data_IF_655416987884
#
_entry.id   IF_655416987884
#
_cell.length_a   1.000
_cell.length_b   1.000
_cell.length_c   1.000
_cell.angle_alpha   90.00
_cell.angle_beta   90.00
_cell.angle_gamma   90.00
#
_symmetry.space_group_name_H-M   'P 1'
#
loop_
_entity.id
_entity.type
_entity.pdbx_description
1 polymer ?
#
# COMPACT_ATOMS: atom_id res chain seq x y z
N UNK A 1 -7.49 7.01 -12.82
CA UNK A 1 -6.56 6.84 -12.18
C UNK A 1 -5.30 7.68 -12.04
N UNK A 2 -4.43 7.96 -11.27
CA UNK A 2 -3.02 7.99 -11.06
C UNK A 2 -2.05 6.78 -10.96
N UNK A 3 -1.48 6.49 -11.83
CA UNK A 3 -0.40 5.28 -12.38
C UNK A 3 0.75 6.20 -11.42
N UNK A 4 1.69 5.09 -10.98
CA UNK A 4 2.84 5.37 -10.15
C UNK A 4 3.47 4.03 -10.23
N UNK A 5 4.65 4.14 -9.26
CA UNK A 5 5.49 2.97 -9.10
C UNK A 5 6.04 3.28 -7.74
N UNK A 6 6.74 1.55 -6.82
CA UNK A 6 6.83 1.99 -5.77
C UNK A 6 8.68 2.21 -5.88
N UNK A 7 9.50 1.50 -7.20
CA UNK A 7 10.89 2.04 -7.38
C UNK A 7 10.82 3.34 -7.36
N UNK A 8 12.36 3.99 -6.10
CA UNK A 8 12.33 5.61 -6.46
C UNK A 8 13.24 5.51 -7.94
N UNK A 9 13.28 4.66 -8.59
CA UNK A 9 14.55 5.31 -9.50
C UNK A 9 15.67 5.50 -9.26
N UNK A 10 16.85 4.97 -9.79
CA UNK A 10 18.07 5.40 -9.68
C UNK A 10 18.14 6.72 -9.87
N UNK A 11 18.74 8.09 -8.81
CA UNK A 11 18.39 8.89 -9.29
C UNK A 11 19.54 9.65 -8.34
N UNK A 12 20.59 11.03 -8.47
CA UNK A 12 21.29 11.62 -7.80
C UNK A 12 20.51 12.95 -7.18
N UNK A 13 19.49 13.25 -7.65
CA UNK A 13 19.08 14.35 -6.94
C UNK A 13 17.24 14.34 -6.31
N UNK A 14 16.51 15.10 -6.29
CA UNK A 14 15.09 14.94 -6.05
C UNK A 14 14.71 15.99 -7.65
N UNK A 15 15.09 16.13 -8.16
CA UNK A 15 14.91 16.58 -9.45
C UNK A 15 14.58 15.84 -10.30
N UNK A 16 15.99 14.92 -10.65
CA UNK A 16 16.11 14.18 -11.10
C UNK A 16 15.02 13.24 -10.89
N UNK A 17 14.85 12.16 -9.63
CA UNK A 17 13.61 11.68 -9.43
C UNK A 17 12.61 12.32 -10.02
N UNK A 18 12.09 13.31 -9.58
CA UNK A 18 11.04 13.25 -10.11
C UNK A 18 10.32 13.59 -11.42
N UNK A 19 11.71 14.18 -12.33
CA UNK A 19 11.63 14.31 -13.29
C UNK A 19 11.82 12.88 -14.27
N UNK A 20 12.33 11.72 -13.96
CA UNK A 20 12.85 10.57 -14.51
C UNK A 20 10.55 9.69 -14.09
N UNK A 21 10.39 9.58 -12.98
CA UNK A 21 8.56 9.37 -12.66
C UNK A 21 7.69 10.36 -13.79
N UNK A 22 8.46 11.37 -14.15
CA UNK A 22 7.73 12.26 -15.02
C UNK A 22 7.49 11.64 -16.52
N UNK A 23 8.97 11.69 -17.17
CA UNK A 23 9.07 11.30 -18.38
C UNK A 23 8.74 9.78 -18.78
N UNK A 24 8.38 8.87 -17.87
CA UNK A 24 7.38 7.72 -18.19
C UNK A 24 6.27 7.70 -17.73
N UNK A 25 5.49 9.36 -17.64
CA UNK A 25 4.49 9.45 -17.85
C UNK A 25 3.50 8.89 -16.90
N UNK A 26 3.95 9.05 -15.22
CA UNK A 26 3.36 8.86 -14.64
C UNK A 26 2.56 10.28 -13.93
N UNK A 27 1.24 10.09 -12.98
CA UNK A 27 0.79 11.07 -12.60
C UNK A 27 1.19 11.41 -11.01
N UNK A 28 1.44 9.70 -9.99
CA UNK A 28 1.76 9.95 -8.72
C UNK A 28 2.54 9.41 -8.59
N UNK A 29 3.23 8.94 -7.30
CA UNK A 29 4.71 8.78 -6.97
C UNK A 29 4.56 8.05 -5.25
N UNK A 30 5.28 7.06 -5.04
CA UNK A 30 5.72 6.67 -3.63
C UNK A 30 6.61 7.75 -3.01
N UNK A 31 6.64 8.22 -2.13
CA UNK A 31 7.12 8.79 -1.52
C UNK A 31 9.03 8.69 -0.81
N UNK A 32 10.14 8.92 -2.06
CA UNK A 32 11.01 7.97 -1.30
C UNK A 32 11.86 8.26 -0.25
N UNK A 33 11.50 9.33 0.51
CA UNK A 33 12.43 9.67 2.30
C UNK A 33 10.79 9.70 3.07
N UNK A 34 11.22 9.97 4.18
CA UNK A 34 10.72 9.88 5.45
C UNK A 34 11.40 10.66 6.56
N UNK A 35 10.91 10.80 7.91
CA UNK A 35 10.62 11.03 8.90
C UNK A 35 12.34 11.20 9.49
N UNK A 36 13.03 10.55 9.06
CA UNK A 36 14.70 10.12 9.60
C UNK A 36 15.34 11.11 8.74
N UNK A 37 14.69 11.16 7.04
CA UNK A 37 15.79 11.57 6.41
C UNK A 37 16.23 13.76 6.52
N UNK A 38 15.15 14.12 7.46
CA UNK A 38 15.45 15.46 7.76
C UNK A 38 14.69 16.31 7.04
N UNK A 39 14.24 17.56 7.75
CA UNK A 39 12.88 18.30 7.05
C UNK A 39 13.83 18.74 5.67
N UNK A 40 14.67 19.31 5.64
CA UNK A 40 15.09 20.07 3.91
C UNK A 40 15.16 19.47 2.95
N UNK A 41 15.51 17.60 2.93
CA UNK A 41 15.22 16.81 2.51
C UNK A 41 13.79 16.28 1.78
N UNK A 42 13.38 16.06 2.90
CA UNK A 42 11.58 15.62 2.99
C UNK A 42 10.91 17.37 1.97
N UNK A 43 11.23 18.68 2.60
CA UNK A 43 10.81 19.38 1.75
C UNK A 43 11.28 19.95 0.28
N UNK A 44 12.47 19.28 0.12
CA UNK A 44 12.97 19.37 -1.76
C UNK A 44 12.68 18.37 -2.16
N UNK A 45 12.08 16.98 -2.00
CA UNK A 45 11.38 15.97 -2.76
C UNK A 45 10.02 16.33 -3.17
N UNK A 46 9.37 17.18 -1.91
CA UNK A 46 7.99 17.18 -2.08
C UNK A 46 8.26 18.65 -3.16
N UNK A 47 8.57 19.67 -2.97
CA UNK A 47 9.05 20.53 -4.00
C UNK A 47 9.16 20.07 -5.23
N UNK A 48 10.31 18.82 -5.39
CA UNK A 48 10.40 18.33 -7.06
C UNK A 48 9.24 18.00 -7.88
N UNK A 49 8.44 16.99 -6.77
CA UNK A 49 7.51 16.81 -7.30
C UNK A 49 6.18 17.70 -7.77
N UNK A 50 6.31 19.19 -6.70
CA UNK A 50 5.27 19.79 -6.84
C UNK A 50 5.54 20.29 -8.81
N UNK A 51 6.59 20.79 -8.98
CA UNK A 51 7.01 21.22 -9.94
C UNK A 51 6.95 20.61 -11.34
N UNK A 52 6.82 19.15 -11.07
CA UNK A 52 6.51 17.82 -12.64
C UNK A 52 5.58 17.69 -12.17
N UNK A 53 4.30 18.02 -11.48
CA UNK A 53 3.26 17.75 -11.45
C UNK A 53 2.38 16.56 -10.95
N UNK A 54 3.51 16.18 -10.14
CA UNK A 54 3.07 14.48 -9.46
C UNK A 54 2.90 15.02 -8.20
N UNK A 55 1.68 13.82 -7.98
CA UNK A 55 1.13 13.89 -6.48
C UNK A 55 1.88 12.57 -5.79
N UNK A 56 1.75 12.68 -4.29
CA UNK A 56 2.04 11.84 -3.33
C UNK A 56 1.39 10.83 -3.08
N UNK A 57 1.01 9.87 -3.86
CA UNK A 57 0.35 8.31 -3.18
C UNK A 57 0.36 7.80 -1.63
N UNK A 58 1.42 7.59 -1.21
CA UNK A 58 1.86 7.37 -0.14
C UNK A 58 2.89 7.90 0.45
N UNK A 59 3.44 7.27 1.69
CA UNK A 59 4.85 7.55 2.87
C UNK A 59 4.61 6.10 3.19
N UNK A 60 5.71 5.53 3.58
CA UNK A 60 5.00 4.03 3.74
C UNK A 60 6.15 4.06 5.36
N UNK A 61 5.39 3.48 6.21
CA UNK A 61 6.40 3.24 7.55
C UNK A 61 6.97 1.55 7.22
N UNK A 62 6.93 0.56 7.07
CA UNK A 62 7.51 -0.90 6.92
C UNK A 62 7.87 -1.07 7.89
N UNK A 63 7.56 -1.03 9.21
CA UNK A 63 7.97 -1.50 10.63
C UNK A 63 6.67 -1.96 11.32
N UNK A 64 7.62 -3.08 11.80
CA UNK A 64 6.86 -3.97 13.13
C UNK A 64 6.47 -2.94 14.59
N UNK A 65 5.64 -2.31 14.37
CA UNK A 65 4.60 -1.58 15.10
C UNK A 65 3.87 -2.56 16.15
N UNK A 66 3.68 -3.87 15.94
CA UNK A 66 3.37 -5.07 16.97
C UNK A 66 4.43 -5.39 17.62
N UNK A 67 5.74 -5.59 17.66
CA UNK A 67 6.98 -6.55 18.62
C UNK A 67 6.56 -6.68 19.53
N UNK A 68 7.22 -7.76 19.93
CA UNK A 68 6.97 -8.69 21.17
C UNK A 68 7.60 -7.21 22.03
N UNK A 69 8.85 -7.29 22.10
CA UNK A 69 9.58 -6.14 22.92
C UNK A 69 8.95 -5.00 22.51
N UNK A 70 8.99 -4.67 24.44
CA UNK A 70 8.12 -3.05 24.40
C UNK A 70 8.46 -1.99 24.03
N UNK A 71 9.70 -1.73 24.09
CA UNK A 71 10.52 -0.75 24.01
C UNK A 71 10.87 -0.85 22.62
N UNK A 72 11.00 -1.76 21.76
CA UNK A 72 10.88 -2.02 19.94
C UNK A 72 9.97 -1.17 19.44
N UNK A 73 8.61 -2.39 20.24
CA UNK A 73 7.46 -1.90 19.68
C UNK A 73 6.77 -0.01 19.29
N UNK A 74 7.16 0.12 20.51
CA UNK A 74 7.19 1.99 21.37
C UNK A 74 7.86 2.84 19.94
N UNK A 75 9.20 2.29 19.84
CA UNK A 75 10.24 3.36 18.81
C UNK A 75 9.60 2.75 17.69
N UNK A 76 8.69 1.86 17.65
CA UNK A 76 8.35 1.83 15.74
C UNK A 76 6.84 2.47 15.65
N UNK A 77 5.59 2.82 16.71
CA UNK A 77 4.56 2.94 17.04
C UNK A 77 5.27 4.58 16.62
N UNK A 78 5.62 5.01 17.52
CA UNK A 78 6.53 6.89 17.19
C UNK A 78 7.41 6.93 16.24
N UNK A 79 7.96 6.11 15.50
CA UNK A 79 8.23 6.39 14.14
C UNK A 79 7.20 6.37 13.08
N UNK A 80 6.20 5.78 13.23
CA UNK A 80 4.71 5.74 13.05
C UNK A 80 4.01 6.89 12.63
N UNK A 81 3.81 7.60 13.89
CA UNK A 81 3.20 8.96 13.94
C UNK A 81 4.09 9.83 13.52
N UNK A 82 5.32 9.85 13.42
CA UNK A 82 6.23 10.69 12.86
C UNK A 82 6.07 10.62 11.34
N UNK A 83 5.91 9.67 10.37
CA UNK A 83 5.80 9.06 9.38
C UNK A 83 4.29 9.78 9.17
N UNK A 84 3.09 9.65 9.20
CA UNK A 84 1.61 10.19 9.42
C UNK A 84 1.98 11.62 9.23
N UNK A 85 2.90 11.73 10.23
CA UNK A 85 2.89 13.82 10.28
C UNK A 85 3.53 14.17 9.24
N UNK A 86 4.97 13.76 8.68
CA UNK A 86 5.12 14.15 7.48
C UNK A 86 4.41 13.76 6.06
N UNK A 87 3.69 12.52 6.10
CA UNK A 87 2.27 12.05 5.31
C UNK A 87 1.38 13.42 4.59
N UNK A 88 0.92 13.97 5.87
CA UNK A 88 -0.15 15.23 6.13
C UNK A 88 0.43 16.25 5.97
N UNK A 89 2.02 16.76 6.31
CA UNK A 89 2.20 18.03 5.55
C UNK A 89 2.74 18.13 4.40
N UNK A 90 3.12 16.87 3.57
CA UNK A 90 3.11 16.96 2.27
C UNK A 90 1.86 16.35 1.34
N UNK A 91 0.79 16.36 1.87
CA UNK A 91 -0.24 16.33 1.45
C UNK A 91 -0.25 15.07 0.49
N UNK A 92 0.01 13.32 0.98
CA UNK A 92 0.49 12.42 0.04
C UNK A 92 -1.24 11.87 0.61
N UNK A 93 -1.61 11.29 -0.12
CA UNK A 93 -2.88 10.25 0.15
C UNK A 93 -2.86 9.50 1.15
N UNK A 94 -1.97 9.10 1.56
CA UNK A 94 -1.59 7.86 2.74
C UNK A 94 -0.14 7.92 3.29
N UNK A 95 -0.64 7.39 4.21
CA UNK A 95 0.78 6.90 5.16
C UNK A 95 0.21 5.73 5.70
N UNK A 96 1.44 4.30 5.17
CA UNK A 96 1.04 3.14 4.83
C UNK A 96 1.92 2.16 5.46
N UNK A 97 0.98 1.14 6.73
CA UNK A 97 1.82 0.28 6.91
C UNK A 97 0.92 -1.63 6.73
N UNK A 98 2.06 -2.81 7.06
CA UNK A 98 1.32 -3.59 7.28
C UNK A 98 1.23 -3.76 8.80
N UNK A 99 -0.03 -4.50 9.56
CA UNK A 99 0.47 -4.78 10.71
C UNK A 99 1.33 -5.12 11.75
N UNK A 100 2.15 -5.96 10.96
CA UNK A 100 3.02 -7.07 11.64
C UNK A 100 2.67 -7.80 12.66
N UNK A 101 3.69 -8.42 13.20
CA UNK A 101 3.16 -9.54 14.21
C UNK A 101 4.29 -9.44 15.31
N UNK A 102 3.74 -9.72 16.55
CA UNK A 102 4.85 -10.09 17.87
C UNK A 102 5.77 -11.58 17.54
N UNK A 103 5.22 -12.51 16.79
CA UNK A 103 5.66 -14.07 16.48
C UNK A 103 6.66 -14.22 15.50
N UNK A 104 7.55 -15.55 15.81
CA UNK A 104 8.37 -15.89 14.80
C UNK A 104 9.76 -14.82 14.55
N UNK A 105 10.39 -15.26 14.03
CA UNK A 105 11.88 -14.59 13.55
C UNK A 105 11.35 -13.28 12.28
N UNK A 106 10.34 -13.40 11.38
CA UNK A 106 10.10 -12.36 10.93
C UNK A 106 8.84 -11.56 10.93
N UNK A 107 8.92 -9.79 11.16
CA UNK A 107 7.89 -9.35 11.60
C UNK A 107 6.70 -9.61 10.57
N UNK A 108 6.55 -9.84 9.24
CA UNK A 108 5.89 -10.09 8.38
C UNK A 108 5.05 -11.12 7.63
N UNK A 109 5.50 -12.27 8.65
CA UNK A 109 5.47 -13.44 8.58
C UNK A 109 4.08 -13.82 8.81
N UNK A 110 4.14 -15.38 8.41
CA UNK A 110 2.60 -15.74 8.79
C UNK A 110 2.54 -17.13 9.90
N UNK A 111 2.12 -16.80 10.61
CA UNK A 111 1.78 -17.68 12.10
C UNK A 111 0.30 -17.33 11.81
N UNK A 112 0.31 -19.10 13.16
CA UNK A 112 -0.88 -18.90 13.18
C UNK A 112 -2.04 -18.27 14.54
N UNK A 113 -1.40 -17.46 15.33
CA UNK A 113 -1.77 -16.46 16.28
C UNK A 113 -2.01 -15.07 15.78
N UNK A 114 -1.60 -14.39 14.30
CA UNK A 114 -1.74 -13.79 13.59
C UNK A 114 -3.82 -13.81 13.33
N UNK A 115 -3.88 -14.49 13.46
CA UNK A 115 -5.93 -15.10 13.46
C UNK A 115 -6.43 -14.78 14.46
N UNK A 116 -5.83 -14.95 16.01
CA UNK A 116 -5.96 -14.46 16.98
C UNK A 116 -7.02 -12.84 17.38
N UNK A 117 -7.88 -13.18 18.15
CA UNK A 117 -8.37 -12.22 18.60
C UNK A 117 -7.38 -11.27 19.58
N UNK A 118 -6.20 -11.87 20.35
CA UNK A 118 -5.36 -11.20 20.81
C UNK A 118 -4.83 -10.02 20.33
N UNK A 119 -4.45 -10.69 18.61
CA UNK A 119 -3.59 -9.87 18.06
C UNK A 119 -4.62 -8.71 17.21
N UNK A 120 -5.89 -9.01 16.77
CA UNK A 120 -6.60 -8.37 16.69
C UNK A 120 -6.58 -6.88 17.40
N UNK A 121 -7.27 -7.03 18.93
CA UNK A 121 -7.17 -6.00 19.79
C UNK A 121 -6.03 -5.28 20.12
N UNK A 122 -4.96 -5.84 19.56
CA UNK A 122 -3.55 -5.03 19.62
C UNK A 122 -3.21 -4.26 18.34
N UNK A 123 -3.75 -4.95 17.53
CA UNK A 123 -3.89 -4.07 16.11
C UNK A 123 -4.68 -2.69 16.18
N UNK A 124 -6.24 -2.92 16.58
CA UNK A 124 -6.87 -2.00 16.64
C UNK A 124 -6.57 -0.86 17.61
N UNK A 125 -5.86 -1.09 18.84
CA UNK A 125 -5.30 -0.32 19.79
C UNK A 125 -3.74 0.28 19.30
N UNK A 126 -3.36 -0.33 18.50
CA UNK A 126 -2.00 0.38 17.74
C UNK A 126 -2.14 1.79 17.12
N UNK A 127 -3.32 1.37 15.89
CA UNK A 127 -4.05 2.13 15.30
C UNK A 127 -4.11 2.71 15.78
N UNK A 128 -5.70 2.92 16.00
CA UNK A 128 -6.02 3.99 17.38
C UNK A 128 -4.91 4.87 17.79
N UNK A 129 -3.85 4.67 18.49
CA UNK A 129 -2.82 5.34 19.38
C UNK A 129 -2.09 6.02 18.19
N UNK A 130 -1.40 5.70 17.02
CA UNK A 130 -0.87 6.48 16.06
C UNK A 130 -1.94 7.37 15.38
N UNK A 131 -3.04 7.08 14.93
CA UNK A 131 -4.31 7.71 14.58
C UNK A 131 -4.05 9.51 15.56
N UNK A 132 -4.74 8.73 16.70
CA UNK A 132 -5.23 10.17 18.12
C UNK A 132 -3.92 10.64 18.26
N UNK A 133 -2.36 10.20 18.11
CA UNK A 133 -1.28 11.06 18.83
C UNK A 133 -1.03 11.91 17.37
N UNK A 134 -0.85 11.38 16.14
CA UNK A 134 -0.15 11.74 15.04
C UNK A 134 -1.43 13.32 14.86
N UNK A 135 -3.14 12.48 14.40
CA UNK A 135 -4.25 13.49 14.23
C UNK A 135 -3.80 14.28 12.71
N UNK A 136 -3.49 13.05 11.69
CA UNK A 136 -3.75 14.19 10.59
C UNK A 136 -4.92 15.06 9.59
N UNK A 137 -4.68 15.51 9.04
CA UNK A 137 -5.60 16.68 8.84
C UNK A 137 -5.94 16.58 6.70
N UNK A 138 -4.89 15.95 6.27
CA UNK A 138 -5.24 15.34 4.84
C UNK A 138 -4.39 14.53 3.98
N UNK A 139 -4.28 13.63 4.91
CA UNK A 139 -3.98 12.04 5.00
C UNK A 139 -4.86 11.12 5.52
N UNK A 140 -4.69 10.24 5.54
CA UNK A 140 -5.01 8.35 6.09
C UNK A 140 -3.85 8.00 6.30
N UNK A 141 -4.13 7.40 7.86
CA UNK A 141 -3.02 6.38 7.88
C UNK A 141 -3.77 4.64 7.62
N UNK A 142 -3.34 3.96 7.01
CA UNK A 142 -4.11 3.02 5.85
C UNK A 142 -3.06 1.87 6.52
N UNK A 143 -3.55 0.18 6.32
CA UNK A 143 -3.17 -1.00 6.67
C UNK A 143 -3.51 -1.60 5.31
N UNK A 144 -1.97 -1.74 4.90
CA UNK A 144 -2.04 -2.80 3.89
C UNK A 144 -2.73 -4.55 4.14
N UNK A 145 -3.28 -5.01 3.48
CA UNK A 145 -3.67 -6.46 3.90
C UNK A 145 -2.56 -7.40 3.35
N UNK A 146 -2.81 -8.68 4.24
CA UNK A 146 -1.54 -9.41 3.42
C UNK A 146 -2.11 -10.95 3.72
N UNK A 147 -1.70 -11.71 2.78
CA UNK A 147 -2.42 -13.06 3.06
C UNK A 147 -2.54 -14.01 4.12
N UNK A 148 -1.56 -13.59 5.58
CA UNK A 148 -1.70 -13.79 6.67
C UNK A 148 -1.67 -13.19 7.72
N UNK A 149 -2.18 -11.95 7.86
CA UNK A 149 -2.11 -11.07 8.91
C UNK A 149 -3.72 -10.02 8.64
N UNK A 150 -3.78 -9.64 9.62
CA UNK A 150 -5.23 -8.68 9.28
C UNK A 150 -5.04 -7.60 8.68
N UNK A 151 -5.71 -6.57 7.78
CA UNK A 151 -6.96 -7.47 7.36
C UNK A 151 -6.58 -8.55 5.58
N UNK A 152 -6.97 -9.83 5.78
CA UNK A 152 -6.71 -10.84 4.76
C UNK A 152 -7.86 -10.90 4.02
N UNK A 153 -9.13 -9.85 3.62
CA UNK A 153 -10.09 -9.91 2.89
C UNK A 153 -10.89 -8.76 2.87
N UNK A 154 -11.77 -8.43 2.36
CA UNK A 154 -12.57 -6.99 2.47
C UNK A 154 -13.84 -7.26 3.33
N UNK A 155 -14.32 -8.51 3.58
CA UNK A 155 -15.00 -8.57 5.17
C UNK A 155 -14.11 -7.77 6.70
N UNK A 156 -12.61 -8.55 6.23
CA UNK A 156 -11.73 -7.99 7.47
C UNK A 156 -11.58 -6.45 7.18
N UNK A 157 -11.16 -5.91 6.79
CA UNK A 157 -11.57 -4.48 6.24
C UNK A 157 -12.17 -4.07 6.99
N UNK A 158 -13.96 -4.06 6.31
CA UNK A 158 -14.91 -3.46 6.80
C UNK A 158 -15.13 -3.98 8.68
N UNK A 159 -14.77 -4.61 9.30
CA UNK A 159 -14.64 -5.24 10.89
C UNK A 159 -13.75 -4.30 11.29
N UNK A 160 -12.40 -4.02 10.90
CA UNK A 160 -11.52 -3.29 11.06
C UNK A 160 -11.57 -1.62 10.78
N UNK A 161 -12.31 -1.18 9.80
CA UNK A 161 -12.70 0.09 10.13
C UNK A 161 -13.61 0.46 11.14
N UNK A 162 -14.75 -0.35 11.76
CA UNK A 162 -15.63 -0.42 12.71
C UNK A 162 -14.90 -0.37 13.93
N UNK A 163 -13.69 -1.31 13.86
CA UNK A 163 -13.64 -1.36 15.13
C UNK A 163 -12.92 -0.11 15.55
N UNK A 164 -11.44 0.77 14.42
CA UNK A 164 -10.84 1.10 14.59
C UNK A 164 -11.30 2.74 14.70
N UNK A 165 -12.58 2.99 14.02
CA UNK A 165 -13.78 4.22 14.73
C UNK A 165 -13.03 5.07 14.58
N UNK A 166 -12.59 5.83 13.32
CA UNK A 166 -11.37 6.85 13.29
C UNK A 166 -11.52 6.82 11.88
N UNK A 167 -12.33 8.32 11.03
CA UNK A 167 -12.36 9.28 10.02
C UNK A 167 -10.78 9.11 9.35
N UNK A 168 -10.19 9.17 10.02
CA UNK A 168 -8.59 9.79 9.39
C UNK A 168 -8.19 7.95 8.89
N UNK A 169 -8.62 6.73 9.00
CA UNK A 169 -8.38 5.48 8.53
C UNK A 169 -8.78 4.85 7.32
N UNK A 170 -8.45 4.11 6.91
CA UNK A 170 -8.07 4.30 5.26
C UNK A 170 -7.88 2.97 4.47
N UNK A 171 -8.84 2.22 3.86
CA UNK A 171 -7.75 1.03 3.09
C UNK A 171 -6.99 1.60 1.72
N UNK A 172 -5.78 0.68 2.23
CA UNK A 172 -4.58 0.70 1.44
C UNK A 172 -5.16 -0.88 0.36
N UNK A 173 -5.40 -1.01 -0.87
CA UNK A 173 -5.93 -2.06 -1.28
C UNK A 173 -4.91 -2.77 -2.14
N UNK A 174 -4.36 -3.95 -1.86
CA UNK A 174 -3.82 -5.06 -2.48
C UNK A 174 -4.38 -6.03 -2.92
N UNK A 175 -5.07 -6.38 -4.01
CA UNK A 175 -6.28 -7.25 -4.30
C UNK A 175 -5.51 -8.35 -4.31
N UNK A 176 -4.28 -8.56 -4.54
CA UNK A 176 -3.44 -10.07 -4.39
C UNK A 176 -3.21 -10.53 -3.86
N UNK A 177 -2.44 -9.37 -2.40
CA UNK A 177 -2.52 -10.61 -1.36
C UNK A 177 -3.62 -10.63 -0.91
N UNK A 178 -4.92 -10.27 -1.13
CA UNK A 178 -6.08 -11.24 -0.75
C UNK A 178 -6.54 -12.61 -1.85
N UNK A 179 -5.96 -12.34 -2.78
CA UNK A 179 -6.53 -13.87 -3.78
C UNK A 179 -5.56 -14.88 -2.79
N UNK A 180 -5.97 -15.64 -1.97
CA UNK A 180 -5.12 -16.60 -1.40
C UNK A 180 -6.19 -18.07 -1.05
N UNK A 181 -6.98 -18.24 -2.47
CA UNK A 181 -7.13 -19.34 -3.26
C UNK A 181 -7.46 -20.16 -4.28
N UNK A 182 -7.57 -20.86 -4.59
CA UNK A 182 -7.72 -21.03 -6.22
C UNK A 182 -9.03 -20.50 -6.96
N UNK A 183 -10.32 -20.58 -6.17
CA UNK A 183 -11.91 -19.59 -6.22
C UNK A 183 -11.72 -18.21 -6.72
N UNK A 184 -10.42 -17.39 -5.68
CA UNK A 184 -10.21 -16.08 -6.19
C UNK A 184 -9.29 -15.96 -7.03
N UNK A 185 -8.06 -16.53 -7.35
CA UNK A 185 -7.78 -16.74 -8.59
C UNK A 185 -7.96 -16.67 -9.75
N UNK A 186 -9.09 -17.67 -10.43
CA UNK A 186 -9.21 -17.83 -11.57
C UNK A 186 -11.13 -17.12 -11.74
N UNK A 187 -11.49 -16.58 -10.80
CA UNK A 187 -12.72 -16.08 -10.48
C UNK A 187 -12.21 -14.07 -10.11
N UNK A 188 -11.07 -14.10 -10.24
CA UNK A 188 -10.26 -12.56 -9.84
C UNK A 188 -10.78 -11.70 -10.01
N UNK A 189 -12.01 -11.66 -11.48
CA UNK A 189 -12.80 -10.71 -11.88
C UNK A 189 -13.89 -10.24 -10.85
N UNK A 190 -14.65 -11.28 -10.54
CA UNK A 190 -15.63 -11.63 -9.45
C UNK A 190 -15.23 -11.02 -8.36
N UNK A 191 -14.04 -11.44 -7.45
CA UNK A 191 -13.46 -11.24 -6.59
C UNK A 191 -12.96 -9.03 -6.12
N UNK A 192 -12.68 -8.87 -7.66
CA UNK A 192 -12.12 -7.35 -8.20
C UNK A 192 -13.66 -6.26 -7.60
N UNK A 193 -14.98 -6.99 -8.07
CA UNK A 193 -16.35 -6.30 -7.85
C UNK A 193 -16.46 -6.35 -6.29
N UNK A 194 -16.29 -7.53 -5.80
CA UNK A 194 -16.55 -7.44 -4.32
C UNK A 194 -15.95 -6.66 -3.30
N UNK A 195 -14.23 -6.36 -3.47
CA UNK A 195 -13.56 -5.76 -3.71
C UNK A 195 -13.59 -4.17 -2.93
N UNK A 196 -14.48 -3.87 -4.90
CA UNK A 196 -14.72 -2.33 -4.63
C UNK A 196 -16.64 -2.42 -4.57
N UNK A 197 -17.05 -2.71 -4.06
CA UNK A 197 -18.36 -3.21 -4.12
C UNK A 197 -18.37 -2.67 -2.45
N UNK A 198 -17.64 -3.82 -1.50
CA UNK A 198 -17.76 -3.57 -0.04
C UNK A 198 -16.74 -2.78 0.65
N UNK A 199 -15.97 -2.37 0.05
CA UNK A 199 -14.93 -0.99 0.66
C UNK A 199 -14.80 0.29 -0.11
N UNK A 200 -15.94 0.38 -0.77
CA UNK A 200 -16.73 1.26 -1.65
C UNK A 200 -16.74 2.94 -0.22
N UNK A 201 -15.71 3.84 -0.81
CA UNK A 201 -15.87 5.09 -0.17
C UNK A 201 -14.41 5.24 1.06
N UNK A 202 -13.74 4.11 1.12
CA UNK A 202 -13.41 3.62 2.35
C UNK A 202 -11.48 3.71 1.27
N UNK A 203 -11.70 3.43 -0.12
CA UNK A 203 -10.27 2.94 -0.49
C UNK A 203 -9.05 4.09 -0.95
N UNK A 204 -8.30 4.78 -0.36
CA UNK A 204 -7.79 5.68 -0.51
C UNK A 204 -6.40 5.89 -1.43
N UNK A 205 -5.87 4.15 -1.90
CA UNK A 205 -4.36 3.89 -2.24
C UNK A 205 -5.02 2.42 -2.74
N UNK A 206 -4.11 2.46 -3.78
CA UNK A 206 -4.17 1.11 -4.84
C UNK A 206 -2.99 0.44 -4.65
N UNK A 207 -2.31 -0.80 -4.36
CA UNK A 207 -1.19 -1.55 -5.13
C UNK A 207 -1.16 -2.18 -5.89
N UNK A 208 -0.77 -2.05 -7.03
CA UNK A 208 -0.85 -2.97 -8.07
C UNK A 208 0.10 -3.39 -9.12
N UNK A 209 -0.44 -5.05 -8.98
CA UNK A 209 0.82 -6.42 -9.28
C UNK A 209 -0.14 -7.56 -10.20
N UNK A 210 0.64 -8.03 -10.40
CA UNK A 210 -0.21 -9.48 -11.38
C UNK A 210 -0.02 -10.87 -10.41
N UNK A 211 -0.27 -11.69 -10.76
CA UNK A 211 -0.24 -12.48 -10.14
C UNK A 211 -0.37 -14.52 -11.18
N UNK A 212 0.30 -15.10 -10.56
CA UNK A 212 0.50 -16.20 -11.95
C UNK A 212 0.00 -17.60 -10.86
N UNK A 213 -0.46 -18.48 -11.63
CA UNK A 213 -0.30 -20.28 -11.04
C UNK A 213 0.71 -20.79 -11.41
N UNK A 214 1.81 -21.14 -10.24
CA UNK A 214 2.57 -21.90 -10.28
C UNK A 214 2.08 -23.71 -11.27
N UNK A 215 2.44 -24.31 -12.14
CA UNK A 215 2.27 -25.39 -12.71
C UNK A 215 2.90 -26.12 -11.30
N UNK A 216 2.39 -26.26 -10.15
CA UNK A 216 2.38 -27.63 -8.90
C UNK A 216 1.10 -28.04 -8.92
N UNK A 217 1.31 -29.23 -8.01
CA UNK A 217 0.38 -30.28 -7.46
C UNK A 217 -0.12 -29.07 -6.18
N UNK A 218 0.49 -28.65 -5.59
CA UNK A 218 -0.05 -27.36 -4.60
C UNK A 218 -0.15 -26.14 -5.40
N UNK A 219 -1.18 -25.27 -4.66
CA UNK A 219 -1.94 -24.08 -5.23
C UNK A 219 -0.61 -23.56 -4.61
N UNK A 220 0.17 -23.11 -5.35
CA UNK A 220 1.04 -21.61 -4.82
C UNK A 220 1.20 -20.64 -6.26
N UNK A 221 1.35 -19.48 -5.54
CA UNK A 221 0.61 -18.36 -6.85
C UNK A 221 2.42 -17.69 -6.36
N UNK A 222 2.51 -17.03 -7.81
CA UNK A 222 4.18 -16.40 -7.82
C UNK A 222 3.19 -14.80 -7.93
N UNK A 223 4.11 -13.84 -7.52
CA UNK A 223 4.31 -12.16 -8.04
C UNK A 223 4.30 -12.05 -9.19
N UNK A 224 4.15 -11.04 -9.99
CA UNK A 224 4.56 -10.84 -11.52
C UNK A 224 4.76 -9.90 -12.07
N UNK A 225 5.63 -9.37 -12.99
CA UNK A 225 4.80 -7.64 -13.45
C UNK A 225 3.69 -8.25 -14.31
N UNK A 226 2.90 -6.65 -14.36
CA UNK A 226 1.90 -6.38 -15.00
C UNK A 226 1.59 -7.13 -16.45
N UNK A 227 0.79 -7.22 -16.25
CA UNK A 227 0.86 -8.44 -18.07
C UNK A 227 1.41 -9.91 -18.41
N UNK A 228 2.02 -10.19 -17.39
CA UNK A 228 2.56 -11.30 -17.31
C UNK A 228 1.75 -12.89 -16.62
N UNK A 229 0.65 -12.27 -15.50
CA UNK A 229 -0.25 -12.93 -14.67
C UNK A 229 -1.43 -12.90 -15.61
N UNK A 230 -2.66 -13.21 -14.54
CA UNK A 230 -3.95 -13.71 -15.31
C UNK A 230 -4.83 -12.42 -14.04
N UNK A 231 -4.16 -11.64 -13.38
CA UNK A 231 -5.24 -10.89 -12.68
C UNK A 231 -5.80 -9.80 -14.38
N UNK A 232 -7.59 -9.72 -13.73
CA UNK A 232 -7.84 -8.49 -14.71
C UNK A 232 -7.95 -7.06 -14.41
N UNK A 233 -6.72 -6.87 -14.81
CA UNK A 233 -5.62 -5.29 -14.44
C UNK A 233 -6.68 -4.37 -15.37
N UNK A 234 -6.90 -4.39 -16.02
CA UNK A 234 -8.35 -3.64 -16.90
C UNK A 234 -9.49 -3.67 -16.60
N UNK A 235 -10.32 -4.70 -15.58
CA UNK A 235 -10.90 -4.68 -14.48
C UNK A 235 -10.63 -3.46 -13.44
N UNK A 236 -10.06 -4.09 -13.04
CA UNK A 236 -8.97 -3.41 -11.85
C UNK A 236 -8.70 -1.63 -11.99
N UNK A 237 -8.26 -1.27 -12.59
CA UNK A 237 -8.33 -0.08 -13.35
C UNK A 237 -9.54 0.74 -13.35
N UNK A 238 -10.37 -0.05 -14.32
CA UNK A 238 -11.90 0.23 -14.97
C UNK A 238 -12.55 0.75 -13.06
N UNK A 239 -12.26 -0.48 -12.01
CA UNK A 239 -13.21 0.08 -10.95
C UNK A 239 -12.57 1.33 -9.90
N UNK A 240 -10.93 0.81 -9.85
CA UNK A 240 -10.27 2.00 -9.35
C UNK A 240 -10.54 3.49 -9.72
N UNK A 241 -10.92 3.86 -11.34
CA UNK A 241 -11.27 5.28 -11.54
C UNK A 241 -12.67 5.66 -11.56
N UNK A 242 -13.38 4.73 -11.59
CA UNK A 242 -15.25 4.47 -11.11
C UNK A 242 -15.26 5.01 -9.52
N UNK A 243 -14.37 4.58 -8.65
CA UNK A 243 -14.14 4.69 -7.60
C UNK A 243 -13.57 6.24 -7.30
N UNK A 244 -12.35 6.49 -7.87
CA UNK A 244 -11.97 8.07 -7.99
C UNK A 244 -11.50 8.12 -8.93
N UNK A 245 -11.68 9.23 -9.97
CA UNK A 245 -10.70 9.31 -10.35
C UNK A 245 -9.18 9.92 -11.02
N UNK A 246 -8.94 10.15 -9.41
CA UNK A 246 -7.44 10.64 -9.29
C UNK A 246 -6.92 9.29 -8.55
N UNK A 247 -7.64 8.01 -8.28
CA UNK A 247 -6.94 6.65 -7.56
C UNK A 247 -5.71 6.40 -7.48
N UNK A 248 -4.89 7.20 -6.50
CA UNK A 248 -3.28 6.42 -6.73
C UNK A 248 -2.89 4.91 -7.08
N UNK A 249 -2.33 4.35 -8.05
CA UNK A 249 -2.29 3.09 -8.28
C UNK A 249 -0.75 2.55 -8.03
N UNK A 250 -0.13 1.94 -7.41
CA UNK A 250 1.38 1.92 -7.22
C UNK A 250 1.62 0.72 -8.12
N UNK A 251 2.51 0.31 -9.05
CA UNK A 251 3.24 -0.82 -9.16
C UNK A 251 3.80 -0.80 -8.14
N UNK A 252 4.17 -2.30 -8.08
CA UNK A 252 5.04 -2.80 -6.87
C UNK A 252 5.85 -4.16 -7.09
N UNK A 253 6.74 -4.41 -6.26
CA UNK A 253 7.26 -5.79 -5.97
C UNK A 253 8.50 -6.19 -7.23
N UNK A 254 8.71 -5.67 -8.27
CA UNK A 254 9.55 -5.72 -9.11
C UNK A 254 10.81 -5.64 -8.53
N UNK A 255 11.55 -6.50 -9.61
CA UNK A 255 12.95 -6.40 -9.34
C UNK A 255 13.73 -5.57 -9.52
N UNK A 256 13.99 -5.18 -11.04
CA UNK A 256 14.90 -4.42 -11.69
C UNK A 256 13.82 -3.26 -11.89
N UNK A 257 14.54 -1.72 -12.68
CA UNK A 257 13.58 -0.33 -13.33
C UNK A 257 13.18 -0.78 -14.65
N UNK A 258 13.67 -1.74 -15.13
CA UNK A 258 12.96 -2.62 -17.07
C UNK A 258 11.93 -3.09 -16.14
N UNK A 259 11.70 -3.58 -15.21
CA UNK A 259 10.52 -4.57 -15.28
C UNK A 259 9.21 -3.61 -14.87
N UNK A 260 9.69 -2.70 -13.90
CA UNK A 260 8.65 -1.51 -13.62
C UNK A 260 8.35 -0.86 -14.95
N UNK A 261 9.17 -0.34 -15.99
CA UNK A 261 9.28 0.61 -17.29
C UNK A 261 8.23 -0.13 -18.02
N UNK A 262 8.35 -1.65 -17.63
CA UNK A 262 7.61 -2.49 -19.20
C UNK A 262 6.24 -2.52 -18.36
N UNK A 263 6.08 -2.67 -16.91
CA UNK A 263 4.72 -3.14 -16.53
C UNK A 263 3.94 -1.50 -16.50
N UNK A 264 4.48 -0.46 -16.63
CA UNK A 264 3.86 0.96 -16.82
C UNK A 264 3.63 1.21 -18.41
N UNK A 265 4.36 0.47 -19.12
CA UNK A 265 4.22 0.84 -20.44
C UNK A 265 2.61 -0.45 -20.48
N UNK A 266 2.40 -1.84 -20.89
CA UNK A 266 1.37 -2.56 -20.15
C UNK A 266 -0.03 -1.63 -19.72
N UNK A 267 0.25 -1.25 -18.63
CA UNK A 267 -0.68 -0.66 -18.03
C UNK A 267 -0.95 0.57 -18.52
N UNK A 268 -0.60 1.70 -19.57
CA UNK A 268 -0.69 2.57 -19.91
C UNK A 268 -1.59 1.96 -21.84
N UNK A 269 -1.24 0.62 -21.68
CA UNK A 269 -1.79 0.06 -23.12
C UNK A 269 -3.10 -0.13 -22.78
N UNK A 270 -3.68 -0.49 -22.02
CA UNK A 270 -4.78 -1.72 -21.66
C UNK A 270 -5.93 -0.35 -20.81
N UNK A 271 -5.18 0.90 -20.13
CA UNK A 271 -6.08 2.26 -19.69
C UNK A 271 -6.62 3.07 -20.72
#
# INVERSE_FOLDING_TARGET
MYLGISSSLKHGSPQEWAQKHKALGLQTVNFPVGCDDGEDTVVAYKQAADEAGLTIAEVGVWRNTLADDPDERQRWIDYAIRQVRVADAIGAACCVNVVGTPYGPRWDGGYRENFSSELWDMAVRMIRQIIDTARPRHTKFCIESMPWMIPSSPDEYLRLIEAVDRTEFGTHLDVVNMITSPRRYFFNDEFLDECFEKLHGTIVSCHLKDILLKPEYTFQLEECACGHGTLDIKRYIRLATAENPHMPMIIEHLTTDEEYIESVQYVQGVY
#
